data_IF_661610038410
#
_entry.id   IF_661610038410
#
_cell.length_a   1.000
_cell.length_b   1.000
_cell.length_c   1.000
_cell.angle_alpha   90.00
_cell.angle_beta   90.00
_cell.angle_gamma   90.00
#
_symmetry.space_group_name_H-M   'P 1'
#
loop_
_entity.id
_entity.type
_entity.pdbx_description
1 polymer ?
#
# COMPACT_ATOMS: atom_id res chain seq x y z
N UNK A 1 -1.73 -9.69 -18.04
CA UNK A 1 -1.66 -9.00 -16.91
C UNK A 1 -1.90 -9.70 -15.75
N UNK A 2 -0.98 -9.70 -14.72
CA UNK A 2 -1.44 -10.67 -13.47
C UNK A 2 -2.84 -10.46 -12.61
N UNK A 3 -3.01 -11.31 -11.91
CA UNK A 3 -4.54 -11.05 -11.30
C UNK A 3 -4.45 -9.62 -10.25
N UNK A 4 -5.12 -9.29 -10.21
CA UNK A 4 -5.46 -8.27 -9.02
C UNK A 4 -5.24 -6.94 -9.20
N UNK A 5 -4.76 -6.33 -10.62
CA UNK A 5 -4.63 -5.04 -10.80
C UNK A 5 -5.98 -4.30 -10.88
N UNK A 6 -5.75 -2.94 -10.59
CA UNK A 6 -6.88 -2.02 -10.87
C UNK A 6 -6.99 -1.71 -12.42
N UNK A 7 -8.35 -1.93 -12.84
CA UNK A 7 -8.69 -1.36 -14.24
C UNK A 7 -8.37 0.26 -14.23
N UNK A 8 -7.84 0.83 -15.04
CA UNK A 8 -7.39 2.45 -15.31
C UNK A 8 -8.92 2.94 -15.00
N UNK A 9 -9.35 4.50 -14.88
CA UNK A 9 -10.58 4.69 -14.87
C UNK A 9 -11.68 4.89 -15.90
N UNK A 10 -13.16 4.19 -16.18
CA UNK A 10 -13.67 4.18 -17.50
C UNK A 10 -13.09 5.12 -18.26
N UNK A 11 -13.02 6.69 -18.00
CA UNK A 11 -12.94 8.02 -19.11
C UNK A 11 -11.44 7.31 -19.91
N UNK A 12 -10.39 7.10 -19.13
CA UNK A 12 -9.12 6.51 -19.55
C UNK A 12 -9.18 5.48 -20.44
N UNK A 13 -9.54 4.43 -20.14
CA UNK A 13 -9.59 3.41 -20.59
C UNK A 13 -10.32 3.49 -21.83
N UNK A 14 -11.61 4.62 -22.19
CA UNK A 14 -12.24 4.48 -23.48
C UNK A 14 -11.57 5.58 -24.07
N UNK A 15 -10.67 6.63 -23.83
CA UNK A 15 -9.92 7.17 -24.33
C UNK A 15 -8.51 6.26 -25.18
N UNK A 16 -8.33 5.47 -23.92
CA UNK A 16 -7.16 4.36 -24.63
C UNK A 16 -7.63 3.60 -25.72
N UNK A 17 -8.69 3.05 -25.58
CA UNK A 17 -9.70 1.93 -26.47
C UNK A 17 -10.01 3.07 -27.81
N UNK A 18 -10.11 4.22 -27.84
CA UNK A 18 -10.89 4.62 -28.58
C UNK A 18 -12.31 4.29 -28.95
N UNK A 19 -13.26 3.96 -28.01
CA UNK A 19 -14.43 3.47 -27.76
C UNK A 19 -15.55 4.12 -27.14
N UNK A 20 -17.05 4.22 -27.41
CA UNK A 20 -17.45 4.89 -26.76
C UNK A 20 -17.84 4.48 -25.36
N UNK A 21 -18.12 5.93 -24.38
CA UNK A 21 -18.32 4.84 -23.12
C UNK A 21 -19.22 3.59 -23.10
N UNK A 22 -20.53 3.69 -23.74
CA UNK A 22 -21.56 2.92 -23.52
C UNK A 22 -21.10 1.32 -24.32
N UNK A 23 -19.88 1.50 -24.77
CA UNK A 23 -19.32 0.33 -25.32
C UNK A 23 -18.22 -0.36 -24.58
N UNK A 24 -17.63 0.56 -23.67
CA UNK A 24 -16.82 0.54 -22.50
C UNK A 24 -17.49 -0.37 -21.27
N UNK A 25 -18.32 -0.05 -20.80
CA UNK A 25 -19.48 0.07 -19.74
C UNK A 25 -20.23 -0.91 -19.95
N UNK A 26 -20.58 -1.79 -21.52
CA UNK A 26 -20.96 -3.13 -21.77
C UNK A 26 -19.78 -4.46 -21.71
N UNK A 27 -18.45 -3.99 -22.06
CA UNK A 27 -17.51 -4.91 -21.90
C UNK A 27 -16.92 -5.05 -20.57
N UNK A 28 -16.64 -4.01 -19.90
CA UNK A 28 -16.34 -4.53 -18.41
C UNK A 28 -17.88 -4.80 -17.39
N UNK A 29 -18.66 -4.83 -17.66
CA UNK A 29 -20.58 -5.79 -17.35
C UNK A 29 -19.96 -7.36 -17.71
N UNK A 30 -19.89 -7.14 -19.06
CA UNK A 30 -19.35 -8.82 -19.47
C UNK A 30 -18.08 -9.97 -18.91
N UNK A 31 -16.83 -8.70 -18.72
CA UNK A 31 -15.69 -8.81 -18.45
C UNK A 31 -16.17 -9.37 -16.44
N UNK A 32 -17.61 -8.81 -15.78
CA UNK A 32 -17.41 -8.67 -14.19
C UNK A 32 -18.14 -9.71 -14.43
N UNK A 33 -19.07 -10.34 -15.68
CA UNK A 33 -20.21 -11.14 -15.34
C UNK A 33 -19.27 -12.61 -15.58
N UNK A 34 -18.46 -12.68 -16.15
CA UNK A 34 -17.15 -14.09 -16.40
C UNK A 34 -16.51 -13.87 -15.57
N UNK A 35 -16.60 -13.18 -14.57
CA UNK A 35 -15.54 -13.24 -13.24
C UNK A 35 -14.22 -12.79 -13.30
N UNK A 36 -13.50 -12.15 -14.52
CA UNK A 36 -12.94 -11.63 -14.89
C UNK A 36 -12.26 -10.54 -14.30
N UNK A 37 -13.37 -9.96 -13.67
CA UNK A 37 -12.90 -8.53 -13.02
C UNK A 37 -13.94 -8.13 -12.04
N UNK A 38 -13.96 -7.71 -10.54
CA UNK A 38 -14.76 -7.75 -9.66
C UNK A 38 -14.75 -5.90 -9.06
N UNK A 39 -16.34 -5.65 -8.43
CA UNK A 39 -15.97 -4.65 -8.10
C UNK A 39 -16.24 -4.64 -6.69
N UNK A 40 -15.19 -4.03 -6.27
CA UNK A 40 -14.70 -4.10 -4.47
C UNK A 40 -15.75 -2.69 -4.16
N UNK A 41 -17.18 -3.79 -2.97
CA UNK A 41 -17.43 -2.35 -2.15
C UNK A 41 -16.80 -2.62 -0.96
N UNK A 42 -17.50 -1.40 -0.45
CA UNK A 42 -15.93 -1.30 0.94
C UNK A 42 -16.37 -1.66 1.67
N UNK A 43 -16.30 -2.91 2.30
CA UNK A 43 -16.24 -3.22 3.37
C UNK A 43 -14.84 -3.29 3.75
N UNK A 44 -15.11 -2.60 5.07
CA UNK A 44 -13.27 -2.17 5.77
C UNK A 44 -12.75 -3.18 6.19
N UNK A 45 -11.32 -3.77 5.56
CA UNK A 45 -10.99 -4.97 5.86
C UNK A 45 -9.77 -4.22 6.96
N UNK A 46 -9.39 -4.87 7.89
CA UNK A 46 -8.50 -4.62 8.88
C UNK A 46 -7.75 -5.47 9.17
N UNK A 47 -6.36 -5.09 8.90
CA UNK A 47 -5.19 -6.09 9.49
C UNK A 47 -5.20 -6.24 10.98
N UNK A 48 -5.07 -7.13 11.46
CA UNK A 48 -4.25 -7.52 12.91
C UNK A 48 -2.89 -8.26 12.62
N UNK A 49 -2.48 -7.59 13.80
CA UNK A 49 -1.18 -8.46 14.50
C UNK A 49 -0.87 -9.15 15.73
N UNK A 50 -0.62 -10.21 15.54
CA UNK A 50 -1.10 -11.33 16.97
C UNK A 50 -2.08 -11.35 17.50
N UNK A 51 -3.23 -11.27 16.37
CA UNK A 51 -4.81 -11.50 16.95
C UNK A 51 -5.09 -10.00 17.34
N UNK A 52 -4.41 -9.06 17.54
CA UNK A 52 -4.72 -7.38 17.47
C UNK A 52 -5.36 -6.54 16.68
N UNK A 53 -6.31 -5.94 16.22
CA UNK A 53 -7.01 -5.32 15.77
C UNK A 53 -5.76 -3.93 15.26
N UNK A 54 -5.30 -3.47 14.07
CA UNK A 54 -4.16 -2.37 13.88
C UNK A 54 -5.14 -1.13 13.38
N UNK A 55 -5.16 0.19 13.81
CA UNK A 55 -5.17 1.35 13.50
C UNK A 55 -4.57 1.71 12.51
N UNK A 56 -4.67 1.26 11.16
CA UNK A 56 -3.59 2.04 10.29
C UNK A 56 -3.59 3.39 9.71
N UNK A 57 -4.66 4.43 10.85
CA UNK A 57 -4.36 5.71 10.23
C UNK A 57 -3.26 6.82 10.54
N UNK A 58 -2.74 6.25 11.65
CA UNK A 58 -1.76 7.41 12.03
C UNK A 58 -0.34 6.10 11.99
N UNK A 59 -0.39 5.40 10.99
CA UNK A 59 0.58 4.93 9.92
C UNK A 59 0.89 3.09 10.85
N UNK A 60 2.22 2.60 10.22
CA UNK A 60 2.15 1.24 10.80
C UNK A 60 2.87 1.06 12.12
N UNK A 61 3.49 1.80 12.49
CA UNK A 61 5.16 1.83 13.43
C UNK A 61 4.22 2.23 14.50
N UNK A 62 3.10 3.08 14.82
CA UNK A 62 2.18 3.85 15.83
C UNK A 62 1.53 2.62 15.70
N UNK A 63 0.58 2.32 14.72
CA UNK A 63 -0.63 0.90 14.79
C UNK A 63 0.21 -0.24 15.61
N UNK A 64 1.13 -0.59 15.86
CA UNK A 64 2.05 -1.83 15.59
C UNK A 64 2.24 -1.17 17.76
N UNK A 65 3.07 -0.27 17.91
CA UNK A 65 2.99 -0.12 19.23
C UNK A 65 1.72 0.19 19.98
N UNK A 66 0.78 0.87 19.50
CA UNK A 66 -0.86 0.55 20.06
C UNK A 66 -1.23 -0.92 20.57
N UNK A 67 -0.69 -1.65 19.90
CA UNK A 67 -0.80 -3.16 20.39
C UNK A 67 0.44 -3.82 21.54
N UNK A 68 1.09 -2.80 21.97
CA UNK A 68 1.90 -3.01 23.01
C UNK A 68 3.15 -4.40 22.08
N UNK A 69 3.42 -4.37 20.99
CA UNK A 69 4.25 -5.52 19.97
C UNK A 69 5.36 -5.06 20.15
N UNK A 70 6.28 -5.47 20.48
CA UNK A 70 8.18 -4.85 20.80
C UNK A 70 8.28 -5.51 19.27
N UNK A 71 8.44 -4.37 18.16
CA UNK A 71 8.95 -4.44 17.09
C UNK A 71 9.72 -3.44 16.70
N UNK A 72 10.92 -3.91 16.26
CA UNK A 72 12.02 -3.24 16.08
C UNK A 72 11.97 -2.56 14.59
N UNK A 73 12.52 -1.47 13.45
CA UNK A 73 12.52 -0.70 12.38
C UNK A 73 13.39 -0.89 11.99
N UNK A 74 14.21 -1.54 10.81
CA UNK A 74 15.16 -1.00 10.01
C UNK A 74 14.75 -0.02 8.39
N UNK A 75 15.49 1.09 8.62
CA UNK A 75 15.46 1.55 7.30
C UNK A 75 16.19 1.11 6.55
N UNK A 76 15.87 0.20 5.16
CA UNK A 76 16.27 -0.19 4.24
C UNK A 76 16.74 0.35 3.16
N UNK A 77 15.84 1.66 2.61
CA UNK A 77 15.77 2.59 1.71
C UNK A 77 15.37 3.82 2.09
N UNK A 78 16.01 4.93 1.96
CA UNK A 78 15.28 6.45 1.77
C UNK A 78 15.65 7.71 1.32
N UNK A 79 15.24 7.48 0.01
CA UNK A 79 16.12 8.50 -1.05
C UNK A 79 15.59 8.97 -2.29
N UNK A 80 15.57 9.92 -2.84
CA UNK A 80 14.55 9.91 -3.79
C UNK A 80 14.89 9.16 -5.59
N UNK A 81 13.64 8.87 -5.87
CA UNK A 81 13.93 7.85 -7.33
C UNK A 81 12.72 8.95 -8.14
N UNK A 82 13.21 8.46 -9.48
CA UNK A 82 12.50 9.03 -10.92
C UNK A 82 11.87 7.51 -11.24
N UNK A 83 10.63 7.33 -11.15
CA UNK A 83 9.86 6.53 -12.06
C UNK A 83 8.82 6.81 -12.96
N UNK A 84 9.23 6.95 -14.02
CA UNK A 84 8.87 7.14 -15.43
C UNK A 84 7.28 6.07 -15.93
N UNK A 85 7.64 4.83 -15.43
CA UNK A 85 6.03 4.25 -15.53
C UNK A 85 5.14 4.21 -14.73
N UNK A 86 5.36 5.52 -13.77
CA UNK A 86 3.87 5.42 -12.58
C UNK A 86 3.12 6.83 -12.75
N UNK A 87 4.15 7.79 -14.02
CA UNK A 87 3.70 9.04 -13.94
C UNK A 87 1.96 8.57 -14.68
N UNK A 88 1.43 7.84 -15.19
CA UNK A 88 0.39 7.57 -15.99
C UNK A 88 -1.14 7.48 -14.75
N UNK A 89 -0.09 6.89 -13.62
CA UNK A 89 -0.84 6.64 -12.72
C UNK A 89 -0.96 7.50 -11.60
N UNK A 90 0.01 7.90 -11.15
CA UNK A 90 0.22 9.31 -10.30
C UNK A 90 0.48 10.64 -10.80
N UNK A 91 0.64 11.16 -11.91
CA UNK A 91 0.61 12.31 -12.94
C UNK A 91 1.80 12.92 -12.26
N UNK A 92 2.98 11.65 -11.45
CA UNK A 92 4.47 12.41 -11.80
C UNK A 92 5.47 11.43 -11.16
N UNK A 93 6.34 11.48 -12.27
CA UNK A 93 7.90 10.72 -12.37
C UNK A 93 8.75 11.09 -11.02
N UNK A 94 8.73 11.43 -10.26
CA UNK A 94 9.41 11.79 -9.47
C UNK A 94 9.17 11.83 -7.87
N UNK A 95 9.94 10.65 -6.97
CA UNK A 95 9.31 10.62 -5.79
C UNK A 95 10.26 10.31 -4.60
N UNK A 96 9.39 10.18 -3.12
CA UNK A 96 10.70 9.83 -2.43
C UNK A 96 10.38 8.53 -2.25
N UNK A 97 11.52 7.55 -2.09
CA UNK A 97 10.93 5.82 -1.95
C UNK A 97 11.61 5.36 -0.37
N UNK A 98 10.77 5.01 0.60
CA UNK A 98 10.97 4.83 1.59
C UNK A 98 10.98 3.25 2.00
N UNK A 99 11.85 2.44 1.81
CA UNK A 99 11.72 0.81 2.07
C UNK A 99 11.97 0.60 3.77
N UNK A 100 11.00 0.11 4.40
CA UNK A 100 11.29 -0.60 5.91
C UNK A 100 10.91 -1.94 6.36
N UNK A 101 12.19 -2.72 6.79
CA UNK A 101 12.20 -4.42 7.33
C UNK A 101 11.63 -4.26 8.91
N UNK A 102 10.92 -4.91 9.42
CA UNK A 102 10.41 -4.63 10.95
C UNK A 102 10.65 -6.04 11.00
N UNK A 103 10.95 -5.78 12.58
CA UNK A 103 11.24 -7.24 13.10
C UNK A 103 10.51 -7.35 14.54
N UNK A 104 9.81 -8.49 14.40
CA UNK A 104 9.78 -9.17 16.22
C UNK A 104 10.60 -9.03 17.38
N UNK A 105 10.29 -9.11 18.56
CA UNK A 105 11.07 -9.24 19.78
C UNK A 105 12.15 -10.45 19.94
N UNK A 106 11.85 -10.98 18.57
CA UNK A 106 12.95 -12.70 18.85
C UNK A 106 13.76 -12.15 17.52
N UNK A 107 13.73 -11.19 16.98
CA UNK A 107 14.67 -10.83 15.79
C UNK A 107 13.82 -11.03 14.37
N UNK A 108 13.36 -12.34 14.34
CA UNK A 108 12.62 -12.77 13.10
C UNK A 108 12.21 -11.37 12.41
N UNK A 109 12.36 -11.33 10.98
CA UNK A 109 11.54 -10.00 10.07
C UNK A 109 10.35 -10.99 9.73
N UNK A 110 9.20 -9.68 10.45
CA UNK A 110 7.71 -10.12 9.97
C UNK A 110 7.13 -9.60 8.87
N UNK A 111 7.70 -8.18 8.85
CA UNK A 111 7.46 -7.47 7.76
C UNK A 111 7.84 -6.99 6.64
N UNK A 112 7.91 -6.37 5.37
CA UNK A 112 8.99 -5.56 4.56
C UNK A 112 7.76 -4.53 4.17
N UNK A 113 8.32 -3.19 3.90
CA UNK A 113 7.53 -2.45 3.74
C UNK A 113 7.70 -1.75 2.30
N UNK A 114 7.45 -1.12 1.71
CA UNK A 114 8.01 0.13 0.35
C UNK A 114 7.49 0.90 0.07
N UNK A 115 7.33 2.52 0.84
CA UNK A 115 6.49 3.24 0.79
C UNK A 115 6.88 4.50 -0.40
N UNK A 116 6.48 4.61 -1.51
CA UNK A 116 6.66 6.27 -2.11
C UNK A 116 5.84 7.19 -2.29
N UNK A 117 5.88 8.46 -2.05
CA UNK A 117 5.68 9.76 -1.89
C UNK A 117 5.85 10.64 -2.86
N UNK A 118 5.49 11.92 -3.20
CA UNK A 118 5.27 12.65 -4.05
C UNK A 118 6.90 13.23 -3.73
N UNK A 119 7.93 13.33 -4.78
CA UNK A 119 9.09 14.16 -4.75
C UNK A 119 8.32 15.77 -4.57
N UNK A 120 7.37 16.04 -4.03
CA UNK A 120 7.70 17.89 -4.44
C UNK A 120 6.52 18.47 -2.63
N UNK A 121 6.02 19.58 -2.66
CA UNK A 121 5.71 19.92 -1.60
C UNK A 121 6.41 20.32 -0.75
N UNK A 122 7.74 20.19 -0.75
CA UNK A 122 8.79 20.61 0.32
C UNK A 122 9.23 18.27 1.20
N UNK A 123 8.65 17.41 0.42
CA UNK A 123 8.93 16.05 0.69
C UNK A 123 10.39 16.29 -0.09
N UNK A 124 10.98 16.63 -0.61
CA UNK A 124 12.38 16.47 -1.62
C UNK A 124 13.89 16.01 -1.03
N UNK A 125 13.37 16.76 0.19
CA UNK A 125 14.09 16.70 1.50
C UNK A 125 14.30 15.26 2.49
N UNK A 126 13.65 14.62 2.07
CA UNK A 126 12.77 13.92 3.34
C UNK A 126 14.46 13.11 3.85
N UNK A 127 14.39 12.29 2.58
CA UNK A 127 16.18 11.49 2.80
C UNK A 127 17.16 12.23 3.76
N UNK A 128 17.50 13.42 3.61
CA UNK A 128 17.98 14.13 4.36
C UNK A 128 18.05 14.63 5.97
N UNK A 129 16.36 15.12 6.18
CA UNK A 129 16.46 15.71 7.07
C UNK A 129 15.62 14.86 8.01
N UNK A 130 15.28 13.31 7.59
CA UNK A 130 14.67 11.96 8.35
C UNK A 130 13.07 12.14 8.51
N UNK A 131 12.64 11.51 9.37
CA UNK A 131 11.32 11.62 9.65
C UNK A 131 11.03 11.96 10.96
N UNK A 132 9.66 12.98 11.19
CA UNK A 132 9.37 13.33 12.08
C UNK A 132 8.70 12.09 13.57
N UNK A 133 9.32 11.72 14.39
CA UNK A 133 8.94 10.70 15.73
C UNK A 133 9.30 9.29 14.74
N UNK A 134 10.35 9.44 13.22
CA UNK A 134 10.28 8.00 12.95
C UNK A 134 8.96 7.62 12.04
N UNK A 135 7.89 8.41 12.29
CA UNK A 135 6.28 8.37 11.46
C UNK A 135 6.79 9.04 10.06
N UNK A 136 6.30 8.36 9.06
CA UNK A 136 5.90 8.99 7.78
C UNK A 136 4.64 9.50 7.74
N UNK A 137 3.39 8.91 8.44
CA UNK A 137 2.26 9.55 8.79
C UNK A 137 2.37 10.77 8.89
N UNK A 138 2.99 10.81 10.50
CA UNK A 138 3.06 12.27 11.23
C UNK A 138 4.00 13.22 10.16
N UNK A 139 4.93 12.89 9.71
CA UNK A 139 5.46 13.62 8.91
C UNK A 139 4.90 13.94 7.48
N UNK A 140 4.27 13.33 6.78
CA UNK A 140 3.72 13.84 5.81
C UNK A 140 2.21 14.95 5.99
N UNK A 141 1.37 14.49 7.53
CA UNK A 141 0.99 15.31 7.72
C UNK A 141 1.48 17.04 7.94
N UNK A 142 2.82 16.69 8.97
CA UNK A 142 3.13 18.41 9.10
C UNK A 142 3.89 19.20 7.76
N UNK A 143 3.62 18.15 6.01
CA UNK A 143 4.11 19.13 5.51
C UNK A 143 2.49 19.27 4.65
N UNK A 144 1.63 19.07 5.32
CA UNK A 144 -0.14 19.55 4.45
C UNK A 144 -0.53 18.18 3.82
N UNK A 145 0.05 16.75 3.60
CA UNK A 145 -0.80 15.75 3.54
C UNK A 145 -1.00 14.87 4.16
N UNK A 146 -2.94 15.05 4.41
CA UNK A 146 -3.60 14.33 4.98
C UNK A 146 -4.29 13.50 4.15
N UNK A 147 -4.12 11.92 4.29
CA UNK A 147 -4.66 10.71 4.08
C UNK A 147 -6.77 11.10 4.24
N UNK A 148 -7.44 11.16 3.32
CA UNK A 148 -8.76 11.78 2.66
C UNK A 148 -9.43 10.00 2.56
N UNK A 149 -8.99 9.75 1.12
CA UNK A 149 -9.45 8.17 -0.03
C UNK A 149 -8.48 7.47 -0.27
N UNK A 150 -8.67 6.78 -0.55
CA UNK A 150 -7.90 5.25 -1.37
C UNK A 150 -8.47 4.26 -1.31
N UNK A 151 -7.64 3.37 -2.03
CA UNK A 151 -7.74 2.06 -2.35
C UNK A 151 -7.01 0.94 -1.62
N UNK A 152 -7.43 -0.16 -1.28
CA UNK A 152 -6.34 -1.25 -0.29
C UNK A 152 -6.49 -2.48 -0.89
N UNK A 153 -5.65 -3.44 -1.55
CA UNK A 153 -5.56 -5.22 -2.33
C UNK A 153 -5.00 -5.29 -0.95
N UNK A 154 -5.76 -6.73 -0.78
CA UNK A 154 -4.85 -7.87 0.07
C UNK A 154 -4.57 -9.01 -0.78
N UNK A 155 -3.54 -9.65 -0.86
CA UNK A 155 -3.51 -11.17 -1.90
C UNK A 155 -2.39 -11.62 -0.97
N UNK A 156 -2.15 -12.83 -1.10
CA UNK A 156 -0.79 -13.92 -0.70
C UNK A 156 -0.18 -14.00 -2.04
N UNK A 157 0.89 -13.86 -1.98
CA UNK A 157 2.15 -13.78 -2.95
C UNK A 157 3.21 -14.55 -2.39
N UNK A 158 3.61 -15.41 -3.39
CA UNK A 158 5.09 -16.07 -2.46
C UNK A 158 6.38 -15.08 -2.68
N UNK A 159 7.20 -15.08 -1.91
CA UNK A 159 8.05 -14.01 -1.84
C UNK A 159 9.58 -14.37 -2.88
N UNK A 160 9.63 -13.54 -3.49
CA UNK A 160 10.95 -12.90 -4.98
C UNK A 160 11.74 -13.79 -4.28
N UNK A 161 13.25 -14.01 -4.93
CA UNK A 161 14.50 -14.14 -4.07
C UNK A 161 15.09 -13.03 -3.52
N UNK A 162 14.94 -11.63 -3.70
CA UNK A 162 15.49 -10.40 -3.56
C UNK A 162 14.38 -10.35 -2.40
N UNK A 163 13.01 -10.13 -1.91
CA UNK A 163 12.61 -10.28 -0.78
C UNK A 163 12.50 -11.41 0.27
N UNK A 164 12.68 -12.60 -0.44
CA UNK A 164 13.45 -13.60 0.56
C UNK A 164 14.47 -13.66 1.35
N UNK A 165 15.41 -12.70 0.74
CA UNK A 165 16.24 -12.61 1.71
C UNK A 165 16.86 -11.59 2.47
N UNK A 166 15.86 -10.32 1.75
CA UNK A 166 15.30 -9.12 2.80
C UNK A 166 14.61 -9.30 4.29
N UNK A 167 14.00 -10.29 3.70
CA UNK A 167 13.15 -11.61 5.15
C UNK A 167 13.50 -12.32 6.07
N UNK A 168 14.88 -12.78 5.38
CA UNK A 168 15.60 -13.90 6.15
C UNK A 168 14.23 -15.70 5.89
N UNK A 169 13.87 -15.22 4.73
CA UNK A 169 13.16 -16.61 4.19
C UNK A 169 13.55 -17.51 2.98
N UNK A 170 12.86 -19.06 2.95
CA UNK A 170 13.13 -19.45 2.06
C UNK A 170 11.95 -18.56 0.78
N UNK A 171 13.02 -18.86 -0.75
CA UNK A 171 11.90 -18.17 -1.50
C UNK A 171 10.88 -18.85 -1.85
N UNK A 172 9.87 -18.56 -2.46
CA UNK A 172 8.97 -18.91 -2.41
C UNK A 172 8.05 -19.10 -1.37
N UNK A 173 8.22 -18.74 0.05
CA UNK A 173 7.51 -19.07 0.97
C UNK A 173 6.39 -17.60 0.56
N UNK A 174 4.99 -17.84 1.27
CA UNK A 174 3.92 -17.46 0.99
C UNK A 174 3.69 -16.24 2.15
N UNK A 175 3.55 -15.07 1.94
CA UNK A 175 3.97 -13.94 2.79
C UNK A 175 1.82 -13.14 2.27
N UNK A 176 1.60 -12.52 2.95
CA UNK A 176 0.24 -11.59 2.58
C UNK A 176 0.77 -10.40 2.14
N UNK A 177 0.35 -10.14 1.18
CA UNK A 177 0.60 -8.58 -0.06
C UNK A 177 -0.11 -7.59 0.28
N UNK A 178 -0.18 -6.71 1.27
CA UNK A 178 -1.39 -5.70 1.11
C UNK A 178 -0.63 -4.37 0.33
N UNK A 179 -1.69 -4.05 -0.76
CA UNK A 179 -1.13 -3.21 -1.52
C UNK A 179 -2.39 -1.47 -1.39
N UNK A 180 -1.85 -0.51 -0.96
CA UNK A 180 -2.18 0.88 -0.67
C UNK A 180 -2.10 2.25 -1.49
N UNK A 181 -3.22 2.39 -1.97
CA UNK A 181 -3.18 4.00 -2.76
C UNK A 181 -3.87 4.82 -1.75
N UNK A 182 -3.24 6.17 -1.14
CA UNK A 182 -4.01 6.89 -0.74
C UNK A 182 -3.86 8.63 -1.09
N UNK A 183 -4.80 9.10 -0.97
CA UNK A 183 -5.41 10.68 -1.97
C UNK A 183 -5.39 11.56 -0.37
N UNK A 184 -5.16 12.74 -1.15
CA UNK A 184 -5.62 13.97 0.10
C UNK A 184 -6.86 14.65 -0.11
N UNK A 185 -7.17 15.27 0.74
CA UNK A 185 -8.41 16.10 0.80
C UNK A 185 -8.75 16.95 -0.48
N UNK A 186 -7.31 17.07 -1.15
CA UNK A 186 -7.25 17.85 -2.44
C UNK A 186 -7.03 16.85 -3.77
N UNK A 187 -7.42 15.59 -3.61
CA UNK A 187 -7.32 14.89 -4.45
C UNK A 187 -5.51 14.84 -4.99
N UNK A 188 -4.70 15.46 -4.18
CA UNK A 188 -3.16 14.84 -4.45
C UNK A 188 -3.17 13.42 -3.96
N UNK A 189 -1.99 13.19 -4.97
CA UNK A 189 -1.57 11.49 -4.73
C UNK A 189 -0.45 11.74 -3.28
N UNK A 190 -0.69 11.42 -2.16
CA UNK A 190 0.16 11.41 -1.01
C UNK A 190 0.70 10.23 -0.75
N UNK A 191 0.37 8.88 -0.99
CA UNK A 191 1.13 7.84 -0.81
C UNK A 191 0.92 6.59 -1.97
N UNK A 192 1.66 5.57 -2.10
CA UNK A 192 1.70 4.43 -2.56
C UNK A 192 2.25 3.33 -1.77
N UNK A 193 1.66 2.48 -0.77
CA UNK A 193 2.40 1.46 0.20
C UNK A 193 2.18 0.00 -0.57
N UNK A 194 3.52 -0.54 -0.60
CA UNK A 194 3.32 -2.50 -0.75
C UNK A 194 3.90 -2.57 0.58
N UNK A 195 3.58 -3.76 1.10
CA UNK A 195 3.88 -4.76 2.25
C UNK A 195 3.97 -6.01 1.90
N UNK A 196 4.37 -6.77 2.29
CA UNK A 196 4.25 -7.94 2.64
C UNK A 196 4.66 -8.12 4.05
N UNK A 197 3.63 -9.09 4.69
CA UNK A 197 3.37 -9.18 6.09
C UNK A 197 3.36 -10.88 6.08
N UNK A 198 4.39 -11.20 7.30
CA UNK A 198 4.27 -12.51 7.73
C UNK A 198 2.81 -13.45 8.55
N UNK A 199 2.36 -13.98 7.52
CA UNK A 199 0.76 -14.65 7.72
C UNK A 199 1.22 -15.07 9.57
N UNK A 200 2.18 -15.54 9.94
CA UNK A 200 2.36 -16.09 11.42
C UNK A 200 2.05 -15.06 12.29
N UNK A 201 2.36 -13.66 11.76
CA UNK A 201 1.79 -12.83 13.12
C UNK A 201 0.52 -11.86 12.57
N UNK A 202 0.69 -11.72 10.94
CA UNK A 202 -0.38 -10.88 10.61
C UNK A 202 -1.81 -11.27 9.80
N UNK A 203 -2.79 -10.81 10.12
CA UNK A 203 -4.20 -11.64 9.46
C UNK A 203 -5.01 -10.64 9.34
N UNK A 204 -5.66 -10.96 8.56
CA UNK A 204 -6.47 -9.98 8.13
C UNK A 204 -8.20 -10.82 8.47
N UNK A 205 -8.53 -9.95 9.13
CA UNK A 205 -10.20 -9.69 10.18
C UNK A 205 -11.36 -8.71 9.25
N UNK A 206 -11.88 -9.12 8.59
CA UNK A 206 -13.26 -8.40 7.99
C UNK A 206 -14.63 -8.63 8.75
N UNK A 207 -15.22 -7.88 9.02
CA UNK A 207 -16.49 -8.03 9.83
C UNK A 207 -17.56 -8.09 8.48
N UNK A 208 -18.39 -8.90 8.26
CA UNK A 208 -19.68 -8.99 6.90
C UNK A 208 -20.84 -9.10 8.25
N UNK A 209 -21.56 -8.31 7.48
CA UNK A 209 -22.82 -8.04 8.38
C UNK A 209 -23.47 -7.34 9.37
N UNK A 210 -22.74 -6.67 9.92
CA UNK A 210 -23.06 -5.51 10.64
C UNK A 210 -23.61 -4.31 10.30
N UNK A 211 -24.69 -4.77 10.25
CA UNK A 211 -25.25 -3.30 10.23
C UNK A 211 -25.09 -2.05 10.74
N UNK A 212 -25.15 -0.88 10.30
CA UNK A 212 -24.59 0.30 11.18
C UNK A 212 -26.72 0.82 10.92
#
# INVERSE_FOLDING_TARGET
MADGFLLPGEHQLAEEFAVSRGTLREALAELKRRNYIATQGGVGSIVTYDGMVLDQRNGWAQALADTGALVSTDILRFEAVTRPDLFSRFGSDQFIALDRRRRAADGRAVSLERSLMPASGGLEGLPRVGLIDNSLTITLAAYGYVGAEGDQWIGAEPLTDEDAELLERPVGTVFLKASRTTYDRRERFMEYVESLLDPLHFRLHLQFGATK
#
